data_IF_498784086788
#
_entry.id   IF_498784086788
#
_cell.length_a   1.000
_cell.length_b   1.000
_cell.length_c   1.000
_cell.angle_alpha   90.00
_cell.angle_beta   90.00
_cell.angle_gamma   90.00
#
_symmetry.space_group_name_H-M   'P 1'
#
loop_
_entity.id
_entity.type
_entity.pdbx_description
1 polymer ?
#
# COMPACT_ATOMS: atom_id res chain seq x y z
N UNK A 1 19.48 -7.33 -18.04
CA UNK A 1 18.89 -7.28 -16.69
C UNK A 1 19.58 -6.10 -15.30
N UNK A 2 18.80 -5.26 -15.57
CA UNK A 2 19.41 -3.69 -14.94
C UNK A 2 18.67 -3.92 -13.62
N UNK A 3 19.52 -4.31 -12.26
CA UNK A 3 19.40 -4.64 -11.15
C UNK A 3 19.20 -2.50 -10.76
N UNK A 4 18.75 -1.95 -10.99
CA UNK A 4 17.95 -0.69 -10.20
C UNK A 4 18.20 -1.41 -8.89
N UNK A 5 18.72 -1.12 -8.51
CA UNK A 5 19.70 -0.72 -6.64
C UNK A 5 18.65 -0.11 -6.31
N UNK A 6 17.05 0.08 -6.51
CA UNK A 6 16.23 1.11 -5.94
C UNK A 6 16.46 1.28 -4.42
N UNK A 7 16.80 2.20 -3.41
CA UNK A 7 16.78 2.24 -2.06
C UNK A 7 15.61 1.49 -1.48
N UNK A 8 15.82 0.17 -0.38
CA UNK A 8 14.57 0.05 0.45
C UNK A 8 13.70 1.23 0.99
N UNK A 9 14.15 2.03 1.43
CA UNK A 9 13.05 3.61 1.71
C UNK A 9 12.24 3.82 0.64
N UNK A 10 12.49 3.56 -0.87
CA UNK A 10 12.07 4.13 -1.78
C UNK A 10 10.45 3.28 -1.86
N UNK A 11 10.77 2.40 -1.84
CA UNK A 11 9.50 0.91 -2.12
C UNK A 11 8.86 1.26 -0.91
N UNK A 12 9.46 1.23 0.64
CA UNK A 12 8.20 1.68 1.68
C UNK A 12 7.68 3.14 1.52
N UNK A 13 8.25 4.48 0.76
CA UNK A 13 7.96 5.49 0.44
C UNK A 13 6.79 5.65 -0.63
N UNK A 14 7.15 4.53 -1.68
CA UNK A 14 6.11 4.48 -2.78
C UNK A 14 4.76 3.34 -1.82
N UNK A 15 4.70 2.66 -1.28
CA UNK A 15 4.09 1.64 -0.55
C UNK A 15 3.23 2.69 0.38
N UNK A 16 3.63 3.48 1.35
CA UNK A 16 2.99 4.24 2.05
C UNK A 16 2.01 6.02 1.13
N UNK A 17 2.81 6.05 -0.47
CA UNK A 17 2.37 6.99 -0.82
C UNK A 17 0.94 6.10 -1.68
N UNK A 18 1.06 5.09 -2.16
CA UNK A 18 0.10 4.32 -2.71
C UNK A 18 -0.96 3.78 -1.76
N UNK A 19 -0.91 3.90 -0.21
CA UNK A 19 -1.69 3.71 0.71
C UNK A 19 -2.64 5.19 1.01
N UNK A 20 -2.43 5.95 0.97
CA UNK A 20 -2.51 7.63 0.81
C UNK A 20 -3.46 8.07 -0.65
N UNK A 21 -2.73 7.44 -1.89
CA UNK A 21 -3.83 7.82 -2.92
C UNK A 21 -4.73 6.95 -3.12
N UNK A 22 -4.97 6.01 -2.33
CA UNK A 22 -6.19 4.68 -2.60
C UNK A 22 -7.36 5.24 -1.29
N UNK A 23 -6.55 5.67 -0.09
CA UNK A 23 -7.69 6.41 0.41
C UNK A 23 -8.21 7.97 0.09
N UNK A 24 -7.12 8.31 -0.36
CA UNK A 24 -7.82 9.83 -1.03
C UNK A 24 -8.89 9.80 -1.77
N UNK A 25 -8.74 8.36 -3.35
CA UNK A 25 -9.13 8.62 -3.94
C UNK A 25 -11.26 7.39 -3.73
N UNK A 26 -10.79 6.47 -2.39
CA UNK A 26 -11.74 6.40 -1.89
C UNK A 26 -13.18 7.47 -1.78
N UNK A 27 -12.13 8.22 -0.54
CA UNK A 27 -13.25 9.47 -0.06
C UNK A 27 -13.28 10.21 -1.00
N UNK A 28 -12.49 10.34 -2.12
CA UNK A 28 -13.37 11.17 -3.58
C UNK A 28 -14.67 10.55 -4.02
N UNK A 29 -14.33 9.45 -4.48
CA UNK A 29 -15.39 8.47 -4.91
C UNK A 29 -16.78 8.75 -3.94
N UNK A 30 -16.41 8.69 -2.53
CA UNK A 30 -17.95 8.58 -1.47
C UNK A 30 -18.36 9.94 -1.68
N UNK A 31 -17.33 10.90 -1.56
CA UNK A 31 -17.89 12.56 -1.46
C UNK A 31 -18.04 13.10 -2.60
N UNK A 32 -17.38 12.96 -4.17
CA UNK A 32 -17.96 13.58 -5.06
C UNK A 32 -18.59 12.85 -5.92
N UNK A 33 -20.12 13.33 -6.34
CA UNK A 33 -21.09 12.28 -6.96
C UNK A 33 -21.13 12.55 -7.81
N UNK A 34 -20.13 13.55 -8.26
CA UNK A 34 -19.75 13.83 -9.75
C UNK A 34 -19.13 12.79 -10.77
N UNK A 35 -17.98 12.14 -9.82
CA UNK A 35 -16.75 11.36 -10.05
C UNK A 35 -17.56 9.67 -11.05
N UNK A 36 -19.05 9.47 -10.75
CA UNK A 36 -19.44 8.78 -12.18
C UNK A 36 -21.16 9.05 -11.69
N UNK A 37 -21.08 9.77 -12.64
CA UNK A 37 -22.77 10.68 -13.17
C UNK A 37 -23.43 9.21 -13.72
N UNK A 38 -24.51 8.99 -12.98
CA UNK A 38 -25.12 8.16 -13.21
C UNK A 38 -25.33 6.79 -12.35
N UNK A 39 -24.43 6.66 -11.41
CA UNK A 39 -24.06 5.71 -10.60
C UNK A 39 -24.89 5.45 -9.38
N UNK A 40 -25.83 4.40 -8.89
CA UNK A 40 -26.63 4.49 -7.50
C UNK A 40 -26.14 4.68 -6.53
N UNK A 41 -25.80 5.29 -5.47
CA UNK A 41 -25.58 5.94 -4.13
C UNK A 41 -25.04 4.65 -3.72
N UNK A 42 -25.61 3.41 -3.57
CA UNK A 42 -25.33 2.36 -3.12
C UNK A 42 -24.09 1.59 -3.47
N UNK A 43 -24.13 1.66 -4.91
CA UNK A 43 -22.62 1.11 -5.28
C UNK A 43 -21.50 1.82 -5.64
N UNK A 44 -21.98 3.45 -5.19
CA UNK A 44 -20.44 4.57 -4.50
C UNK A 44 -20.19 4.26 -3.30
N UNK A 45 -20.94 3.76 -2.66
CA UNK A 45 -20.40 3.27 -1.36
C UNK A 45 -19.85 2.13 -1.22
N UNK A 46 -20.57 1.28 -1.74
CA UNK A 46 -19.91 -0.29 -1.87
C UNK A 46 -18.30 -0.12 -2.14
N UNK A 47 -18.19 0.25 -3.57
CA UNK A 47 -16.86 0.67 -4.15
C UNK A 47 -16.05 1.33 -3.43
N UNK A 48 -16.14 2.44 -2.88
CA UNK A 48 -15.08 3.70 -2.10
C UNK A 48 -14.70 2.83 -0.93
N UNK A 49 -15.87 2.04 -0.65
CA UNK A 49 -15.08 1.13 0.97
C UNK A 49 -14.55 -0.16 0.14
N UNK A 50 -14.22 -0.62 -0.56
CA UNK A 50 -13.65 -1.92 -1.30
C UNK A 50 -12.31 -0.61 -1.52
N UNK A 51 -12.53 0.10 -2.08
CA UNK A 51 -10.79 0.99 -2.50
C UNK A 51 -10.54 1.12 -1.33
N UNK A 52 -10.90 1.21 0.05
CA UNK A 52 -10.33 1.74 1.15
C UNK A 52 -9.70 0.56 1.95
N UNK A 53 -10.32 -0.37 1.80
CA UNK A 53 -10.03 -1.72 2.49
C UNK A 53 -9.08 -2.49 1.58
N UNK A 54 -9.21 -2.24 0.07
CA UNK A 54 -7.64 -2.94 -0.44
C UNK A 54 -6.59 -1.87 -0.19
N UNK A 55 -6.71 -0.68 -0.22
CA UNK A 55 -5.56 0.24 0.21
C UNK A 55 -4.84 -0.26 1.93
N UNK A 56 -5.77 -0.53 3.15
CA UNK A 56 -4.95 -0.87 4.09
C UNK A 56 -4.45 -2.48 3.63
N UNK A 57 -5.34 -3.43 3.33
CA UNK A 57 -4.58 -5.20 2.58
C UNK A 57 -3.38 -4.52 2.36
N UNK A 58 -3.19 -3.65 1.14
CA UNK A 58 -1.82 -3.12 0.15
C UNK A 58 -0.47 -2.63 1.46
N UNK A 59 -1.13 -2.14 2.44
CA UNK A 59 -0.22 -1.49 3.39
C UNK A 59 0.39 -2.07 4.38
N UNK A 60 -0.23 -3.40 4.75
CA UNK A 60 0.14 -4.30 5.28
C UNK A 60 1.19 -5.64 4.52
N UNK A 61 1.13 -5.46 3.82
CA UNK A 61 2.03 -6.55 2.84
C UNK A 61 3.21 -5.69 2.62
N UNK A 62 3.03 -4.27 2.93
CA UNK A 62 4.21 -3.63 2.72
C UNK A 62 5.43 -3.85 4.46
N UNK A 63 4.26 -3.83 5.26
CA UNK A 63 4.78 -3.87 6.49
C UNK A 63 5.51 -5.10 6.92
N UNK A 64 4.69 -6.40 6.60
CA UNK A 64 4.70 -7.71 6.14
C UNK A 64 6.40 -8.00 5.47
N UNK A 65 6.78 -7.44 4.05
CA UNK A 65 7.58 -7.75 3.39
C UNK A 65 8.65 -6.74 4.40
N UNK A 66 8.77 -5.28 5.28
CA UNK A 66 9.35 -4.62 5.92
C UNK A 66 9.84 -5.71 7.35
N UNK A 67 9.21 -6.13 7.86
CA UNK A 67 9.57 -7.24 8.70
C UNK A 67 10.29 -8.34 8.33
N UNK A 68 9.77 -9.00 7.52
CA UNK A 68 10.74 -10.08 6.98
C UNK A 68 12.28 -9.90 6.94
N UNK A 69 12.41 -8.82 5.93
CA UNK A 69 13.63 -8.18 5.72
C UNK A 69 14.56 -8.06 6.76
N UNK A 70 13.90 -7.04 7.72
CA UNK A 70 14.86 -7.26 9.16
C UNK A 70 14.84 -8.34 9.89
N UNK A 71 14.54 -9.16 10.21
CA UNK A 71 14.50 -10.24 10.44
C UNK A 71 15.41 -11.38 9.75
N UNK A 72 15.65 -11.32 8.23
CA UNK A 72 16.99 -11.93 8.04
C UNK A 72 18.09 -11.48 7.85
N UNK A 73 18.64 -10.08 8.13
CA UNK A 73 19.58 -9.31 8.41
C UNK A 73 20.28 -9.58 9.32
N UNK A 74 19.48 -9.53 10.71
CA UNK A 74 20.21 -10.20 11.86
C UNK A 74 20.67 -11.38 11.88
N UNK A 75 20.10 -12.92 10.98
CA UNK A 75 20.38 -14.15 11.29
C UNK A 75 21.90 -13.85 10.20
N UNK A 76 22.04 -13.32 9.44
CA UNK A 76 23.61 -12.97 8.49
C UNK A 76 24.78 -12.42 8.83
N UNK A 77 24.35 -11.28 10.18
CA UNK A 77 25.08 -10.71 10.95
C UNK A 77 25.86 -11.39 11.91
N UNK A 78 24.75 -12.98 12.92
CA UNK A 78 25.54 -13.51 13.76
C UNK A 78 26.08 -14.74 13.63
N UNK A 79 26.13 -14.88 12.10
CA UNK A 79 26.91 -15.92 11.36
C UNK A 79 27.85 -15.59 10.83
N UNK A 80 28.67 -14.49 11.19
CA UNK A 80 29.91 -13.83 10.45
C UNK A 80 30.38 -13.66 11.84
N UNK A 81 30.33 -13.40 13.04
CA UNK A 81 31.08 -13.24 14.56
C UNK A 81 31.15 -14.41 15.32
N UNK A 82 30.60 -15.79 14.47
CA UNK A 82 30.83 -16.98 15.06
C UNK A 82 32.16 -17.84 14.53
#
# INVERSE_FOLDING_TARGET
MIKLSVPEWINFLFGICMVIVYVAVGILVIFVHSFFPGMDESYRLIFGGIVIIFGFYRGTKVYSYYNRIKGKNSYVENDEEN
#
